data_IF_126445019613
#
_entry.id   IF_126445019613
#
_cell.length_a   1.000
_cell.length_b   1.000
_cell.length_c   1.000
_cell.angle_alpha   90.00
_cell.angle_beta   90.00
_cell.angle_gamma   90.00
#
_symmetry.space_group_name_H-M   'P 1'
#
loop_
_entity.id
_entity.type
_entity.pdbx_description
1 polymer ?
#
# COMPACT_ATOMS: atom_id res chain seq x y z
N UNK A 1 23.83 -10.20 -27.04
CA UNK A 1 23.29 -10.42 -25.63
C UNK A 1 23.54 -8.68 -25.09
N UNK A 2 21.83 -8.65 -24.68
CA UNK A 2 22.10 -7.00 -24.02
C UNK A 2 22.95 -7.00 -22.51
N UNK A 3 24.43 -6.54 -22.99
CA UNK A 3 25.46 -6.38 -22.15
C UNK A 3 25.28 -5.82 -21.00
N UNK A 4 24.06 -4.53 -21.35
CA UNK A 4 23.61 -3.31 -20.20
C UNK A 4 22.73 -4.27 -18.99
N UNK A 5 21.65 -4.95 -19.13
CA UNK A 5 20.91 -5.52 -18.44
C UNK A 5 21.72 -6.56 -17.43
N UNK A 6 22.33 -7.51 -17.90
CA UNK A 6 23.48 -8.24 -16.77
C UNK A 6 24.13 -7.25 -16.23
N UNK A 7 24.87 -6.71 -16.80
CA UNK A 7 26.24 -5.72 -15.86
C UNK A 7 25.02 -4.67 -14.86
N UNK A 8 23.80 -4.32 -15.08
CA UNK A 8 22.89 -3.28 -14.06
C UNK A 8 22.53 -4.14 -12.85
N UNK A 9 22.42 -5.88 -13.57
CA UNK A 9 21.90 -6.87 -12.77
C UNK A 9 23.20 -7.39 -11.50
N UNK A 10 24.01 -7.34 -11.99
CA UNK A 10 25.30 -7.48 -11.02
C UNK A 10 25.79 -6.18 -10.49
N UNK A 11 25.46 -4.91 -10.98
CA UNK A 11 26.03 -3.78 -9.95
C UNK A 11 24.60 -3.66 -8.78
N UNK A 12 23.54 -4.16 -9.30
CA UNK A 12 22.65 -4.33 -7.76
C UNK A 12 22.89 -4.78 -7.19
N UNK A 13 23.51 -6.12 -7.10
CA UNK A 13 24.01 -7.42 -6.21
C UNK A 13 24.78 -7.36 -5.34
N UNK A 14 25.55 -6.13 -6.22
CA UNK A 14 27.03 -5.62 -5.42
C UNK A 14 26.73 -5.16 -4.40
N UNK A 15 25.87 -4.09 -4.48
CA UNK A 15 25.08 -3.17 -3.43
C UNK A 15 24.07 -3.97 -2.57
N UNK A 16 23.98 -5.26 -2.62
CA UNK A 16 23.85 -6.46 -1.58
C UNK A 16 21.66 -6.34 -1.74
N UNK A 17 21.31 -6.21 -3.26
CA UNK A 17 20.04 -6.17 -3.47
C UNK A 17 19.81 -7.60 -4.49
N UNK A 18 19.10 -7.94 -3.78
CA UNK A 18 18.62 -9.30 -4.44
C UNK A 18 17.72 -9.32 -5.56
N UNK A 19 18.33 -9.73 -6.69
CA UNK A 19 17.61 -9.24 -7.95
C UNK A 19 17.04 -10.73 -8.36
N UNK A 20 15.92 -10.42 -9.42
CA UNK A 20 15.32 -11.49 -10.14
C UNK A 20 15.05 -10.76 -11.39
N UNK A 21 14.68 -11.77 -12.64
CA UNK A 21 14.23 -11.30 -13.63
C UNK A 21 12.96 -11.29 -14.08
N UNK A 22 12.80 -10.07 -15.08
CA UNK A 22 11.31 -9.77 -15.04
C UNK A 22 11.50 -9.81 -16.34
N UNK A 23 9.81 -9.96 -17.40
CA UNK A 23 9.66 -10.45 -18.84
C UNK A 23 10.58 -9.05 -19.14
N UNK A 24 10.69 -9.40 -20.42
CA UNK A 24 11.63 -8.15 -21.31
C UNK A 24 10.58 -7.22 -21.75
N UNK A 25 11.09 -6.10 -21.28
CA UNK A 25 9.87 -4.34 -21.85
C UNK A 25 8.91 -4.31 -20.75
N UNK A 26 8.99 -5.46 -19.54
CA UNK A 26 7.67 -5.61 -18.45
C UNK A 26 8.09 -5.45 -17.03
N UNK A 27 7.04 -5.74 -16.41
CA UNK A 27 7.20 -5.45 -14.95
C UNK A 27 6.77 -6.72 -14.04
N UNK A 28 6.55 -7.48 -14.92
CA UNK A 28 5.75 -9.00 -14.55
C UNK A 28 7.32 -10.22 -14.29
N UNK A 29 7.03 -10.80 -13.18
CA UNK A 29 8.54 -11.75 -12.74
C UNK A 29 8.82 -12.89 -14.08
N UNK A 30 9.69 -13.28 -14.40
CA UNK A 30 10.00 -13.98 -15.60
C UNK A 30 9.61 -15.54 -15.59
N UNK A 31 8.99 -16.08 -14.52
CA UNK A 31 8.86 -17.06 -13.49
C UNK A 31 7.79 -18.02 -14.16
N UNK A 32 7.02 -19.70 -14.20
CA UNK A 32 6.66 -20.17 -14.27
C UNK A 32 5.38 -19.85 -12.55
N UNK A 33 3.72 -20.20 -13.29
CA UNK A 33 3.24 -20.37 -12.31
C UNK A 33 3.24 -21.78 -11.36
N UNK A 34 2.21 -21.97 -10.18
CA UNK A 34 2.29 -23.00 -9.36
C UNK A 34 1.74 -24.15 -10.38
N UNK A 35 0.57 -23.72 -10.98
CA UNK A 35 -0.25 -24.76 -11.95
C UNK A 35 0.57 -25.55 -12.72
N UNK A 36 1.56 -25.20 -13.37
CA UNK A 36 2.62 -25.26 -14.43
C UNK A 36 4.24 -25.95 -13.86
N UNK A 37 4.28 -25.36 -12.71
CA UNK A 37 5.94 -25.67 -12.20
C UNK A 37 6.01 -26.76 -12.38
N UNK A 38 7.33 -27.53 -12.70
CA UNK A 38 8.38 -28.59 -13.24
C UNK A 38 8.09 -29.52 -11.99
N UNK A 39 8.89 -28.20 -10.89
CA UNK A 39 9.16 -29.00 -9.42
C UNK A 39 10.96 -29.32 -9.91
N UNK A 40 11.73 -29.16 -10.45
CA UNK A 40 12.98 -28.79 -10.63
C UNK A 40 13.66 -27.41 -10.54
N UNK A 41 15.04 -27.33 -10.40
CA UNK A 41 15.91 -26.90 -9.92
C UNK A 41 15.22 -26.03 -8.63
N UNK A 42 15.44 -24.55 -9.02
CA UNK A 42 15.19 -23.78 -7.51
C UNK A 42 13.39 -24.53 -7.27
N UNK A 43 12.83 -24.64 -7.65
CA UNK A 43 11.68 -25.89 -7.46
C UNK A 43 11.84 -26.89 -6.65
N UNK A 44 12.72 -27.75 -7.11
CA UNK A 44 12.84 -28.98 -6.47
C UNK A 44 12.62 -29.48 -5.42
N UNK A 45 12.48 -28.72 -3.71
CA UNK A 45 11.84 -28.75 -2.83
C UNK A 45 10.37 -28.04 -2.42
N UNK A 46 9.30 -27.82 -3.44
CA UNK A 46 8.57 -27.20 -3.83
C UNK A 46 8.40 -25.94 -4.40
N UNK A 47 7.31 -25.05 -5.00
CA UNK A 47 6.87 -23.83 -6.12
C UNK A 47 7.33 -23.04 -5.17
N UNK A 48 8.54 -22.35 -5.98
CA UNK A 48 8.96 -20.95 -5.28
C UNK A 48 8.90 -19.52 -5.78
N UNK A 49 8.59 -18.89 -5.54
CA UNK A 49 8.15 -17.54 -6.13
C UNK A 49 8.79 -16.71 -6.30
N UNK A 50 9.19 -15.07 -6.95
CA UNK A 50 9.75 -14.49 -7.55
C UNK A 50 10.88 -14.58 -6.38
N UNK A 51 10.65 -13.82 -4.89
CA UNK A 51 10.87 -13.29 -3.56
C UNK A 51 11.90 -14.51 -3.37
N UNK A 52 11.51 -15.89 -3.34
CA UNK A 52 12.49 -16.68 -2.66
C UNK A 52 13.54 -17.22 -3.93
N UNK A 53 13.40 -16.90 -5.21
CA UNK A 53 14.18 -16.96 -5.95
C UNK A 53 14.98 -15.59 -6.37
N UNK A 54 15.40 -14.86 -5.59
CA UNK A 54 15.89 -13.42 -5.66
C UNK A 54 17.21 -13.85 -5.06
N UNK A 55 18.48 -13.57 -5.97
CA UNK A 55 19.54 -13.40 -5.30
C UNK A 55 20.80 -12.23 -5.89
N UNK A 56 21.52 -12.68 -4.62
CA UNK A 56 22.59 -11.73 -4.96
C UNK A 56 24.23 -12.98 -5.33
N UNK A 57 23.87 -13.43 -5.80
CA UNK A 57 24.61 -14.88 -6.22
C UNK A 57 24.98 -14.28 -7.84
N UNK A 58 26.50 -13.94 -8.61
CA UNK A 58 26.61 -13.22 -9.77
C UNK A 58 26.71 -14.19 -10.81
N UNK A 59 26.60 -15.54 -10.28
CA UNK A 59 26.77 -16.81 -11.56
C UNK A 59 25.42 -17.34 -11.53
N UNK A 60 24.56 -16.97 -11.07
CA UNK A 60 23.23 -17.29 -11.18
C UNK A 60 22.40 -16.48 -11.52
N UNK A 61 22.85 -14.94 -11.63
CA UNK A 61 22.79 -13.73 -12.47
C UNK A 61 23.21 -13.85 -13.56
N UNK A 62 24.17 -14.12 -13.97
CA UNK A 62 24.76 -14.33 -15.39
C UNK A 62 24.09 -15.69 -16.29
N UNK A 63 24.14 -16.80 -15.66
CA UNK A 63 23.15 -17.58 -16.14
C UNK A 63 21.90 -17.63 -16.27
N UNK A 64 20.52 -16.89 -15.48
CA UNK A 64 19.51 -16.52 -15.91
C UNK A 64 19.27 -15.16 -17.04
N UNK A 65 20.46 -13.90 -17.08
CA UNK A 65 20.58 -13.23 -18.10
C UNK A 65 21.41 -14.27 -19.43
N UNK A 66 21.81 -15.31 -19.22
CA UNK A 66 22.61 -15.58 -20.42
C UNK A 66 21.36 -15.71 -22.09
N UNK A 67 20.45 -15.84 -22.34
CA UNK A 67 19.78 -16.34 -23.50
C UNK A 67 19.03 -14.85 -23.79
N UNK A 68 18.72 -14.38 -22.70
CA UNK A 68 17.45 -12.79 -22.72
C UNK A 68 17.44 -11.56 -22.36
N UNK A 69 17.13 -10.67 -22.56
CA UNK A 69 17.83 -9.36 -22.05
C UNK A 69 16.68 -9.09 -20.68
N UNK A 70 16.34 -9.72 -20.04
CA UNK A 70 15.25 -9.63 -18.94
C UNK A 70 15.69 -8.33 -18.13
N UNK A 71 14.10 -7.40 -18.03
CA UNK A 71 14.17 -6.64 -17.25
C UNK A 71 14.87 -7.43 -15.66
N UNK A 72 14.40 -6.27 -14.92
CA UNK A 72 15.67 -6.33 -13.45
C UNK A 72 14.42 -6.21 -12.35
N UNK A 73 13.68 -6.74 -11.80
CA UNK A 73 13.26 -6.82 -10.21
C UNK A 73 14.23 -6.69 -9.07
N UNK A 74 14.20 -6.11 -8.34
CA UNK A 74 14.90 -6.09 -6.74
C UNK A 74 13.46 -6.33 -5.84
N UNK A 75 13.74 -7.40 -5.39
CA UNK A 75 13.25 -7.90 -3.91
C UNK A 75 13.13 -7.17 -2.88
N UNK A 76 12.29 -6.06 -2.43
CA UNK A 76 12.47 -4.52 -1.60
C UNK A 76 12.65 -5.55 0.25
N UNK A 77 11.93 -6.93 0.29
CA UNK A 77 12.37 -7.70 1.40
C UNK A 77 13.81 -8.04 1.76
N UNK A 78 13.67 -9.47 0.58
CA UNK A 78 15.22 -9.60 0.94
C UNK A 78 16.34 -8.50 0.78
N UNK A 79 16.44 -7.74 0.31
CA UNK A 79 17.20 -6.58 0.24
C UNK A 79 17.82 -5.77 1.21
N UNK A 80 16.42 -5.88 2.47
CA UNK A 80 16.74 -4.80 3.61
C UNK A 80 16.08 -3.43 3.33
N UNK A 81 15.14 -3.34 2.22
CA UNK A 81 14.63 -2.12 1.24
C UNK A 81 13.27 -1.76 2.14
N UNK A 82 13.46 -0.19 1.80
CA UNK A 82 11.83 0.06 1.88
C UNK A 82 11.94 1.30 0.45
N UNK A 83 11.60 1.72 -0.18
CA UNK A 83 11.21 2.11 -1.66
C UNK A 83 9.88 3.05 -1.48
N UNK A 84 10.39 4.25 -1.73
CA UNK A 84 9.07 4.90 -1.98
C UNK A 84 8.97 5.50 -2.77
N UNK A 85 7.49 4.88 -3.99
CA UNK A 85 7.53 4.74 -5.28
C UNK A 85 6.30 6.04 -5.23
N UNK A 86 6.57 7.40 -5.78
CA UNK A 86 6.70 8.53 -5.85
C UNK A 86 5.53 8.88 -7.85
N UNK A 87 4.34 8.30 -7.56
CA UNK A 87 3.71 8.15 -8.59
C UNK A 87 2.97 9.43 -9.92
N UNK A 88 3.09 9.04 -10.81
CA UNK A 88 2.61 10.55 -12.04
C UNK A 88 1.11 9.78 -11.59
N UNK A 89 0.62 10.99 -12.18
CA UNK A 89 -1.02 11.20 -11.94
C UNK A 89 -1.57 10.41 -13.61
N UNK A 90 -2.65 9.26 -13.48
CA UNK A 90 -2.83 9.08 -15.06
C UNK A 90 -3.78 9.82 -15.85
N UNK A 91 -3.97 9.62 -16.95
CA UNK A 91 -4.47 10.52 -17.60
C UNK A 91 -6.36 10.37 -17.39
N UNK A 92 -6.77 9.57 -16.52
CA UNK A 92 -8.01 9.39 -15.95
C UNK A 92 -8.16 11.09 -14.56
N UNK A 93 -7.48 11.23 -14.42
CA UNK A 93 -7.26 12.20 -12.68
C UNK A 93 -7.79 12.72 -13.04
N UNK A 94 -8.29 13.68 -12.31
CA UNK A 94 -8.91 15.44 -12.67
C UNK A 94 -7.61 15.86 -12.82
N UNK A 95 -8.14 17.07 -13.25
CA UNK A 95 -6.96 17.99 -14.19
C UNK A 95 -6.78 18.31 -12.65
N UNK A 96 -4.98 18.93 -12.69
CA UNK A 96 -4.53 19.39 -11.55
C UNK A 96 -4.16 18.53 -10.26
N UNK A 97 -4.37 17.24 -10.44
CA UNK A 97 -3.86 16.18 -9.66
C UNK A 97 -2.38 16.20 -9.37
N UNK A 98 -2.04 16.63 -8.07
CA UNK A 98 -0.75 16.74 -7.77
C UNK A 98 0.33 15.34 -8.01
N UNK A 99 1.31 15.38 -8.58
CA UNK A 99 1.79 13.97 -8.61
C UNK A 99 2.78 13.42 -7.11
N UNK A 100 3.08 12.38 -7.35
CA UNK A 100 3.85 11.57 -6.13
C UNK A 100 4.57 12.56 -5.53
N UNK A 101 5.72 13.07 -5.98
CA UNK A 101 6.73 13.75 -5.98
C UNK A 101 6.70 15.20 -5.39
N UNK A 102 5.32 15.81 -5.91
CA UNK A 102 4.79 17.22 -5.25
C UNK A 102 4.10 16.97 -3.65
N UNK A 103 3.12 15.75 -3.92
CA UNK A 103 2.50 15.40 -2.65
C UNK A 103 3.45 14.81 -1.64
N UNK A 104 4.82 13.93 -1.89
CA UNK A 104 5.69 14.16 -1.23
C UNK A 104 6.46 15.02 -0.25
N UNK A 105 7.11 16.04 -0.93
CA UNK A 105 7.77 17.58 -0.80
C UNK A 105 6.29 17.94 -0.17
N UNK A 106 5.25 18.34 0.07
CA UNK A 106 4.27 18.56 1.07
C UNK A 106 4.04 17.79 2.24
N UNK A 107 4.48 16.47 2.39
CA UNK A 107 4.11 16.16 3.36
C UNK A 107 5.63 16.16 4.00
N UNK A 108 6.61 16.32 3.56
CA UNK A 108 8.18 16.61 4.72
C UNK A 108 7.69 18.04 4.93
N UNK A 109 7.84 19.07 4.27
CA UNK A 109 6.88 20.48 5.03
C UNK A 109 6.52 20.22 6.14
N UNK A 110 5.62 19.73 6.05
CA UNK A 110 4.07 19.52 7.35
C UNK A 110 5.07 18.49 8.16
N UNK A 111 5.88 17.82 8.34
CA UNK A 111 6.45 17.64 9.20
C UNK A 111 7.59 18.41 9.51
N UNK A 112 7.83 19.42 8.70
CA UNK A 112 9.37 20.33 9.41
C UNK A 112 10.62 19.51 8.91
N UNK A 113 10.72 18.84 7.66
CA UNK A 113 11.33 18.12 7.31
C UNK A 113 11.92 18.33 6.08
N UNK A 114 13.30 17.86 5.35
CA UNK A 114 13.59 17.71 4.27
C UNK A 114 13.36 16.73 3.52
N UNK A 115 13.16 16.74 1.72
CA UNK A 115 13.23 15.97 1.31
C UNK A 115 14.35 15.16 1.33
N UNK A 116 14.34 13.51 1.96
CA UNK A 116 15.74 12.78 2.00
C UNK A 116 16.74 12.71 1.05
N UNK A 117 17.92 13.10 1.36
CA UNK A 117 18.78 12.54 0.06
C UNK A 117 18.77 10.85 0.37
N UNK A 118 19.04 10.42 -1.21
CA UNK A 118 18.64 9.14 -1.00
C UNK A 118 19.01 8.50 -2.56
N UNK A 119 19.02 7.19 -2.59
CA UNK A 119 19.52 6.83 -3.69
C UNK A 119 18.29 6.87 -4.46
N UNK A 120 18.15 7.46 -5.87
CA UNK A 120 16.55 7.36 -6.46
C UNK A 120 16.78 7.03 -7.91
N UNK A 121 15.62 6.84 -8.37
CA UNK A 121 15.69 6.28 -9.93
C UNK A 121 14.35 6.66 -10.17
N UNK A 122 14.70 7.63 -11.46
CA UNK A 122 13.24 7.64 -12.27
C UNK A 122 12.73 6.43 -13.28
N UNK A 123 11.17 6.71 -12.86
CA UNK A 123 10.32 4.81 -13.75
C UNK A 123 9.91 5.58 -14.79
N UNK A 124 9.57 4.30 -15.47
CA UNK A 124 9.40 4.71 -16.60
C UNK A 124 8.17 5.60 -17.17
N UNK A 125 7.33 5.91 -15.81
CA UNK A 125 5.70 6.87 -16.33
C UNK A 125 6.43 8.07 -15.74
N UNK A 126 7.48 8.56 -15.25
CA UNK A 126 7.96 9.46 -15.04
C UNK A 126 7.83 10.38 -13.52
N UNK A 127 7.25 9.09 -13.14
CA UNK A 127 7.75 9.08 -11.12
C UNK A 127 8.93 8.42 -10.75
N UNK A 128 8.85 8.74 -9.19
CA UNK A 128 10.40 8.32 -8.81
C UNK A 128 10.86 7.70 -7.75
N UNK A 129 11.47 6.27 -7.60
CA UNK A 129 11.58 5.81 -6.37
C UNK A 129 12.76 6.15 -5.41
N UNK A 130 12.34 6.21 -4.36
CA UNK A 130 13.32 6.90 -3.07
C UNK A 130 13.93 5.59 -2.37
N UNK A 131 14.76 4.94 -1.95
CA UNK A 131 15.28 3.51 -1.44
C UNK A 131 15.64 3.98 -0.24
N UNK A 132 15.14 3.45 0.73
CA UNK A 132 16.00 3.36 2.10
C UNK A 132 16.00 2.23 2.70
N UNK A 133 16.93 2.12 3.54
CA UNK A 133 17.44 0.91 4.27
C UNK A 133 16.44 0.58 5.03
N UNK A 134 15.87 -0.36 5.71
CA UNK A 134 14.71 -0.73 6.52
C UNK A 134 15.76 -0.87 7.53
N UNK A 135 14.75 -0.19 9.08
CA UNK A 135 15.19 -0.48 10.40
C UNK A 135 15.75 -1.96 10.88
N UNK A 136 16.49 -2.40 11.82
CA UNK A 136 16.63 -3.62 12.20
C UNK A 136 15.46 -4.11 12.71
N UNK A 137 15.13 -5.45 12.15
CA UNK A 137 13.85 -5.78 13.29
C UNK A 137 12.47 -5.77 13.14
N UNK A 138 12.66 -4.50 12.12
CA UNK A 138 11.38 -4.15 11.72
C UNK A 138 10.91 -4.80 10.43
N UNK A 139 9.57 -5.20 10.35
CA UNK A 139 8.87 -6.15 9.09
C UNK A 139 8.02 -5.35 8.37
N UNK A 140 8.48 -3.88 7.97
CA UNK A 140 7.44 -3.23 6.95
C UNK A 140 6.94 -4.05 5.99
N UNK A 141 6.03 -3.64 5.50
CA UNK A 141 5.06 -4.31 4.05
C UNK A 141 4.69 -3.03 3.19
N UNK A 142 4.18 -3.72 2.00
CA UNK A 142 3.73 -2.76 0.84
C UNK A 142 2.42 -2.02 1.22
N UNK A 143 2.55 -1.01 1.14
CA UNK A 143 1.43 0.16 1.26
C UNK A 143 1.05 0.90 0.27
N UNK A 144 -0.37 1.90 0.22
CA UNK A 144 -0.63 2.11 -1.02
C UNK A 144 -1.25 3.73 -0.29
N UNK A 145 -0.93 4.62 -1.12
CA UNK A 145 -1.44 5.83 -0.77
C UNK A 145 -1.49 6.23 0.99
N UNK A 146 -0.49 5.69 1.81
CA UNK A 146 -0.17 5.45 2.78
C UNK A 146 0.19 7.03 3.66
N UNK A 147 1.34 7.38 2.78
CA UNK A 147 1.73 8.91 2.93
C UNK A 147 1.69 10.06 1.82
N UNK A 148 0.35 9.70 1.43
CA UNK A 148 -0.65 10.44 0.43
C UNK A 148 -0.63 10.04 -0.60
N UNK A 149 -1.60 10.40 -0.95
CA UNK A 149 -2.08 9.98 -2.82
C UNK A 149 -0.97 10.25 -3.15
N UNK A 150 -1.15 8.76 -4.63
CA UNK A 150 0.06 8.95 -5.51
C UNK A 150 1.51 8.26 -4.87
N UNK A 151 1.86 8.07 -3.10
CA UNK A 151 2.68 8.06 -2.77
C UNK A 151 2.58 6.21 -2.27
N UNK A 152 3.34 5.05 -3.02
CA UNK A 152 3.24 3.99 -2.81
C UNK A 152 4.30 3.25 -1.91
N UNK A 153 4.87 2.29 -0.87
CA UNK A 153 5.75 1.78 -0.98
C UNK A 153 5.76 0.69 -1.03
N UNK A 154 7.15 0.33 -1.16
CA UNK A 154 7.46 -1.37 -1.33
C UNK A 154 8.28 -1.49 -0.26
N UNK A 155 8.08 -2.62 0.32
CA UNK A 155 9.27 -3.38 1.24
C UNK A 155 8.70 -5.07 1.05
N UNK A 156 8.73 -5.75 2.35
CA UNK A 156 8.77 -7.20 2.45
C UNK A 156 7.20 -7.27 1.74
N UNK A 157 7.74 -8.31 0.74
CA UNK A 157 7.00 -8.98 -0.21
C UNK A 157 6.25 -7.70 -1.35
N UNK A 158 6.97 -6.93 -1.58
CA UNK A 158 7.49 -6.13 -2.56
C UNK A 158 8.14 -6.41 -3.56
N UNK A 159 8.55 -5.77 -4.84
CA UNK A 159 9.57 -5.63 -5.34
C UNK A 159 8.83 -4.23 -6.45
N UNK A 160 10.67 -3.83 -6.38
CA UNK A 160 10.36 -2.96 -7.69
C UNK A 160 11.40 -2.85 -8.84
N UNK A 161 11.35 -2.10 -9.90
CA UNK A 161 11.66 -2.20 -11.05
C UNK A 161 13.55 -1.50 -11.15
N UNK A 162 14.53 -2.29 -11.48
CA UNK A 162 15.40 -1.48 -10.77
C UNK A 162 15.82 -0.64 -12.07
N UNK A 163 17.20 0.56 -11.95
CA UNK A 163 17.73 1.13 -13.09
C UNK A 163 18.18 0.31 -14.20
N UNK A 164 18.00 0.53 -15.00
CA UNK A 164 19.01 0.11 -16.28
C UNK A 164 17.67 -0.95 -17.45
N UNK A 165 16.90 -1.27 -16.72
CA UNK A 165 15.11 -1.78 -17.00
C UNK A 165 14.57 -0.83 -17.45
N UNK A 166 13.58 -1.05 -18.85
CA UNK A 166 13.05 -0.35 -19.94
C UNK A 166 11.29 -0.83 -19.83
N UNK A 167 10.46 -0.17 -20.05
CA UNK A 167 9.31 -0.40 -20.98
C UNK A 167 9.11 0.07 -21.81
N UNK A 168 7.56 -0.37 -22.71
CA UNK A 168 7.14 0.39 -23.87
C UNK A 168 7.32 2.23 -23.48
N UNK A 169 7.20 2.89 -22.37
CA UNK A 169 7.63 4.20 -22.52
C UNK A 169 8.71 4.78 -22.27
N UNK A 170 9.35 4.45 -21.37
CA UNK A 170 11.03 4.82 -20.95
C UNK A 170 11.80 3.72 -19.86
N UNK A 171 12.96 4.24 -20.11
CA UNK A 171 13.83 3.72 -19.16
C UNK A 171 13.75 3.73 -17.80
N UNK A 172 13.94 2.85 -16.61
CA UNK A 172 14.33 3.27 -15.65
C UNK A 172 15.81 4.06 -15.31
N UNK A 173 16.02 5.04 -15.03
CA UNK A 173 17.49 5.73 -14.87
C UNK A 173 17.59 5.93 -13.25
N UNK A 174 18.85 5.78 -12.75
CA UNK A 174 19.49 6.53 -11.57
C UNK A 174 18.98 8.21 -11.81
N UNK A 175 18.42 8.64 -10.59
CA UNK A 175 18.91 10.16 -10.91
C UNK A 175 19.45 10.99 -9.87
N UNK A 176 19.78 9.97 -8.88
CA UNK A 176 20.58 10.34 -7.49
C UNK A 176 21.58 9.39 -7.30
N UNK A 177 23.07 8.34 -7.29
CA UNK A 177 23.22 7.52 -7.06
C UNK A 177 24.00 7.42 -5.31
N UNK A 178 23.68 8.42 -4.25
CA UNK A 178 24.03 8.72 -3.45
C UNK A 178 23.12 6.86 -2.59
N UNK A 179 24.02 5.90 -1.67
CA UNK A 179 23.71 4.97 -1.09
C UNK A 179 22.19 5.29 -0.25
N UNK A 180 21.57 4.17 -0.26
CA UNK A 180 20.06 4.39 0.39
C UNK A 180 20.46 4.41 1.90
N UNK A 181 20.13 5.36 2.34
CA UNK A 181 19.85 6.29 3.70
C UNK A 181 19.20 5.16 4.58
N UNK A 182 19.35 5.07 5.78
CA UNK A 182 18.26 4.99 7.00
C UNK A 182 17.21 5.37 6.55
N UNK A 183 15.72 4.39 6.51
CA UNK A 183 14.08 5.28 6.56
C UNK A 183 14.39 6.11 7.94
N UNK A 184 14.03 7.07 7.39
CA UNK A 184 13.45 8.48 8.69
C UNK A 184 12.52 8.00 9.80
N UNK A 185 12.66 8.16 10.84
CA UNK A 185 12.28 8.11 12.27
C UNK A 185 10.37 8.32 11.71
N UNK A 186 10.49 9.69 11.22
CA UNK A 186 8.91 10.33 11.15
C UNK A 186 8.40 9.61 10.14
N UNK A 187 8.80 9.00 9.09
CA UNK A 187 8.45 7.60 7.52
C UNK A 187 8.11 6.82 8.85
N UNK A 188 9.19 5.95 9.30
CA UNK A 188 8.86 4.55 9.85
C UNK A 188 7.49 4.90 10.84
N UNK A 189 7.50 6.23 11.30
CA UNK A 189 6.02 5.86 12.46
C UNK A 189 5.00 6.13 11.30
N UNK A 190 4.90 6.80 10.43
CA UNK A 190 3.73 6.93 9.92
C UNK A 190 3.64 5.41 8.74
N UNK A 191 4.32 4.84 9.02
CA UNK A 191 4.44 3.53 7.98
C UNK A 191 4.37 2.19 9.31
N UNK A 192 4.82 2.35 10.37
CA UNK A 192 4.58 1.93 11.46
C UNK A 192 3.11 1.50 12.21
N UNK A 193 2.50 3.17 12.29
CA UNK A 193 1.35 3.38 13.00
C UNK A 193 0.11 2.56 12.81
N UNK A 194 -0.11 2.21 11.77
CA UNK A 194 -1.02 1.44 10.92
C UNK A 194 -0.54 -0.19 11.38
N UNK A 195 0.71 -0.69 11.76
CA UNK A 195 0.84 -2.48 11.37
C UNK A 195 0.63 -2.74 13.09
N UNK A 196 0.81 -1.68 14.39
CA UNK A 196 0.21 -2.60 15.61
C UNK A 196 -1.35 -2.81 15.58
N UNK A 197 -2.19 -2.75 15.17
CA UNK A 197 -3.64 -2.50 15.18
C UNK A 197 -3.94 -4.06 14.97
N UNK A 198 -3.23 -5.14 15.44
CA UNK A 198 -3.06 -6.23 15.91
C UNK A 198 -2.91 -6.30 17.11
N UNK A 199 -3.60 -5.89 18.22
CA UNK A 199 -3.42 -5.63 19.65
C UNK A 199 -3.59 -4.67 20.63
N UNK A 200 -5.35 -4.58 20.84
CA UNK A 200 -5.43 -3.98 22.35
C UNK A 200 -5.46 -2.67 22.71
N UNK A 201 -7.00 -2.66 23.10
CA UNK A 201 -8.17 -1.21 23.97
C UNK A 201 -8.34 -0.11 23.62
N UNK A 202 -9.36 -0.44 23.56
CA UNK A 202 -10.18 1.31 23.10
C UNK A 202 -9.86 1.84 25.10
N UNK A 203 -9.47 3.39 24.44
CA UNK A 203 -9.85 3.86 25.56
C UNK A 203 -11.09 4.78 26.16
N UNK A 204 -11.72 4.85 27.26
CA UNK A 204 -12.74 4.90 27.61
C UNK A 204 -13.81 7.10 26.91
N UNK A 205 -14.37 6.98 26.54
CA UNK A 205 -14.89 8.31 26.76
C UNK A 205 -15.61 9.08 27.76
N UNK A 206 -16.20 10.31 27.75
CA UNK A 206 -16.82 10.97 28.58
C UNK A 206 -18.65 10.35 28.54
N UNK A 207 -18.66 10.17 29.94
CA UNK A 207 -20.29 9.55 30.09
C UNK A 207 -21.78 9.84 29.22
N UNK A 208 -21.01 11.10 29.24
CA UNK A 208 -22.83 11.83 28.48
C UNK A 208 -22.62 11.74 26.75
N UNK A 209 -21.39 12.01 26.25
CA UNK A 209 -21.00 11.58 24.88
C UNK A 209 -21.07 10.31 24.29
N UNK A 210 -20.61 8.96 25.35
CA UNK A 210 -21.22 8.08 24.98
C UNK A 210 -22.67 7.29 25.07
N UNK A 211 -23.53 8.34 26.43
CA UNK A 211 -25.38 7.84 25.91
C UNK A 211 -26.02 8.71 24.99
N UNK A 212 -24.93 9.79 24.26
CA UNK A 212 -25.69 10.49 23.47
C UNK A 212 -25.86 9.40 21.76
N UNK A 213 -24.66 9.17 21.57
CA UNK A 213 -23.40 8.32 20.58
C UNK A 213 -24.24 6.64 20.43
N UNK A 214 -24.60 5.92 21.92
CA UNK A 214 -25.74 5.12 21.80
C UNK A 214 -26.87 5.06 21.51
N UNK A 215 -27.96 6.13 21.96
CA UNK A 215 -28.82 6.71 21.42
C UNK A 215 -28.92 6.91 20.16
N UNK A 216 -28.16 7.54 19.58
CA UNK A 216 -28.09 7.51 17.82
C UNK A 216 -27.91 6.35 17.47
N UNK A 217 -26.91 5.52 17.77
CA UNK A 217 -26.59 4.15 17.53
C UNK A 217 -28.28 3.19 17.09
N UNK A 218 -28.79 3.37 18.11
CA UNK A 218 -30.44 2.76 18.36
C UNK A 218 -31.76 2.89 17.56
N UNK A 219 -31.61 4.26 17.48
CA UNK A 219 -32.22 5.29 16.28
C UNK A 219 -32.21 4.98 15.14
N UNK A 220 -30.37 5.00 14.27
CA UNK A 220 -30.25 4.74 13.12
C UNK A 220 -30.62 3.06 12.58
N UNK A 221 -30.16 2.36 13.61
CA UNK A 221 -30.20 1.21 13.32
C UNK A 221 -32.16 0.52 13.20
N UNK A 222 -32.79 1.33 13.93
CA UNK A 222 -34.18 0.99 13.54
C UNK A 222 -34.98 1.87 12.69
N UNK A 223 -34.58 2.58 12.41
CA UNK A 223 -35.09 3.77 11.17
C UNK A 223 -34.55 2.59 9.74
N UNK A 224 -33.22 2.02 9.57
CA UNK A 224 -32.56 0.76 8.61
C UNK A 224 -33.82 0.07 8.42
N UNK A 225 -34.18 -1.05 10.37
CA UNK A 225 -35.17 -2.00 10.23
C UNK A 225 -36.58 -1.85 9.46
N UNK A 226 -36.82 -0.44 9.48
CA UNK A 226 -38.20 -0.11 9.32
C UNK A 226 -38.40 0.46 7.79
N UNK A 227 -37.09 0.57 6.94
CA UNK A 227 -37.25 0.76 5.82
C UNK A 227 -38.01 -0.45 4.64
N UNK A 228 -39.08 0.66 4.06
CA UNK A 228 -39.81 -0.53 2.87
C UNK A 228 -38.74 -0.35 1.65
N UNK A 229 -39.15 -1.14 0.51
CA UNK A 229 -38.53 -1.93 -0.26
C UNK A 229 -38.36 -0.94 -1.61
N UNK A 230 -37.38 -0.50 -1.94
CA UNK A 230 -37.27 0.49 -2.39
C UNK A 230 -35.93 1.44 -1.78
N UNK A 231 -35.93 1.50 -0.76
CA UNK A 231 -35.45 2.73 0.24
C UNK A 231 -34.52 2.01 0.86
N UNK A 232 -34.24 0.90 1.20
CA UNK A 232 -33.26 0.28 2.03
C UNK A 232 -31.70 0.50 1.41
N UNK A 233 -31.31 0.40 0.72
CA UNK A 233 -29.97 0.48 0.95
C UNK A 233 -29.78 2.05 0.47
N UNK A 234 -30.29 3.43 0.13
CA UNK A 234 -30.23 4.85 0.47
C UNK A 234 -30.40 5.02 2.12
N UNK A 235 -31.34 4.33 2.29
CA UNK A 235 -31.75 4.30 4.35
C UNK A 235 -29.80 4.06 5.05
N UNK A 236 -29.95 2.87 4.60
CA UNK A 236 -28.46 2.03 5.05
C UNK A 236 -27.55 2.82 4.79
N UNK A 237 -27.14 3.25 3.66
CA UNK A 237 -26.05 4.44 3.14
C UNK A 237 -25.79 5.58 4.38
N UNK A 238 -27.14 5.95 4.29
CA UNK A 238 -27.60 7.74 5.29
C UNK A 238 -27.16 7.33 6.71
N UNK A 239 -27.81 6.08 7.37
CA UNK A 239 -27.22 5.72 8.56
C UNK A 239 -26.20 5.09 8.62
N UNK A 240 -25.46 4.89 7.74
CA UNK A 240 -23.64 4.56 7.66
C UNK A 240 -22.85 5.77 8.36
N UNK A 241 -23.60 6.97 6.93
CA UNK A 241 -22.75 8.30 7.26
C UNK A 241 -23.21 9.18 8.43
N UNK A 242 -23.97 9.00 9.11
CA UNK A 242 -24.43 9.46 9.99
C UNK A 242 -23.76 8.99 11.37
N UNK A 243 -23.57 7.57 11.37
CA UNK A 243 -22.95 6.81 12.63
C UNK A 243 -21.13 7.35 12.48
N UNK A 244 -20.94 7.16 11.12
CA UNK A 244 -19.26 7.80 10.69
C UNK A 244 -19.04 8.83 11.29
N UNK A 245 -20.05 9.81 11.56
CA UNK A 245 -19.67 10.98 12.52
C UNK A 245 -18.95 10.71 14.21
N UNK A 246 -19.74 9.76 14.84
CA UNK A 246 -19.36 8.95 15.95
C UNK A 246 -17.88 8.30 15.83
N UNK A 247 -17.69 7.66 15.00
CA UNK A 247 -16.34 6.63 15.12
C UNK A 247 -15.42 7.67 14.61
N UNK A 248 -15.70 8.44 14.37
CA UNK A 248 -14.50 9.76 13.95
C UNK A 248 -14.44 10.90 14.76
N UNK A 249 -15.80 11.29 15.57
CA UNK A 249 -15.12 11.96 16.89
C UNK A 249 -14.74 10.72 18.30
N UNK A 250 -14.80 9.36 18.18
CA UNK A 250 -14.44 8.35 18.81
C UNK A 250 -15.56 7.75 19.63
N UNK A 251 -16.77 8.70 20.08
CA UNK A 251 -17.85 8.03 20.40
C UNK A 251 -18.60 6.48 20.43
N UNK A 252 -18.42 5.79 19.84
CA UNK A 252 -18.48 4.80 18.95
C UNK A 252 -17.58 3.80 18.38
N UNK A 253 -16.90 2.77 18.70
CA UNK A 253 -16.28 1.92 18.06
C UNK A 253 -17.21 1.42 16.73
N UNK A 254 -16.06 1.04 15.98
CA UNK A 254 -16.08 1.05 14.28
C UNK A 254 -17.20 -0.41 13.99
N UNK A 255 -16.26 -1.33 14.36
CA UNK A 255 -17.19 -2.47 15.00
C UNK A 255 -18.28 -2.68 15.50
N UNK A 256 -19.08 -2.50 16.17
CA UNK A 256 -19.96 -1.93 17.10
C UNK A 256 -21.13 -1.63 15.81
N UNK A 257 -20.94 -0.31 15.19
CA UNK A 257 -21.49 -0.06 14.22
C UNK A 257 -21.52 -0.88 12.80
N UNK A 258 -20.66 -1.36 12.45
CA UNK A 258 -20.74 -2.17 11.40
C UNK A 258 -21.72 -3.65 11.37
N UNK A 259 -21.47 -4.30 12.74
CA UNK A 259 -22.25 -5.13 13.29
C UNK A 259 -23.90 -4.86 13.41
N UNK A 260 -23.55 -3.68 14.06
CA UNK A 260 -25.73 -3.27 13.71
C UNK A 260 -26.16 -3.12 12.85
N UNK A 261 -25.77 -1.98 11.51
CA UNK A 261 -25.67 -2.05 10.40
C UNK A 261 -26.03 -3.38 9.87
N UNK A 262 -25.07 -3.89 9.95
CA UNK A 262 -25.30 -5.13 8.98
C UNK A 262 -26.41 -6.37 9.04
N UNK A 263 -26.66 -6.27 10.55
CA UNK A 263 -27.94 -6.69 11.22
C UNK A 263 -29.27 -6.24 10.99
N UNK A 264 -29.24 -5.13 11.02
CA UNK A 264 -30.23 -4.33 10.30
C UNK A 264 -30.76 -4.30 8.86
N UNK A 265 -29.94 -3.95 8.52
CA UNK A 265 -29.86 -3.61 6.50
C UNK A 265 -30.43 -5.54 5.91
N UNK A 266 -29.62 -7.15 6.76
CA UNK A 266 -30.49 -7.84 6.72
C UNK A 266 -31.50 -8.37 7.20
N UNK A 267 -32.27 -7.58 8.32
CA UNK A 267 -33.47 -7.82 8.90
C UNK A 267 -34.09 -6.94 7.80
N UNK A 268 -34.18 -5.85 7.56
CA UNK A 268 -34.67 -5.24 5.77
C UNK A 268 -34.90 -6.13 5.31
N UNK A 269 -34.04 -7.37 4.91
CA UNK A 269 -33.88 -7.97 3.82
C UNK A 269 -33.18 -7.71 2.46
N UNK A 270 -32.18 -7.03 2.72
CA UNK A 270 -30.78 -6.77 1.98
C UNK A 270 -29.58 -7.72 1.92
N UNK A 271 -29.26 -8.07 0.44
CA UNK A 271 -27.98 -9.20 1.35
C UNK A 271 -27.09 -8.80 1.97
N UNK A 272 -26.47 -9.37 2.32
CA UNK A 272 -25.34 -9.86 3.03
C UNK A 272 -24.19 -9.01 2.88
N UNK A 273 -23.95 -9.01 1.39
CA UNK A 273 -22.62 -8.66 1.25
C UNK A 273 -23.01 -7.18 0.51
N UNK A 274 -24.49 -7.06 -0.16
CA UNK A 274 -24.80 -5.47 -0.15
C UNK A 274 -25.14 -4.54 0.89
N UNK A 275 -25.25 -5.23 2.27
CA UNK A 275 -25.13 -4.31 3.35
C UNK A 275 -24.01 -4.26 3.73
N UNK A 276 -22.90 -5.04 3.59
CA UNK A 276 -21.28 -4.72 4.17
C UNK A 276 -20.93 -4.11 2.88
N UNK A 277 -20.81 -4.17 2.07
CA UNK A 277 -20.73 -2.91 0.67
C UNK A 277 -20.87 -1.08 1.33
N UNK A 278 -22.22 -1.57 1.35
CA UNK A 278 -22.51 0.05 1.78
C UNK A 278 -22.09 0.52 2.85
N UNK A 279 -22.36 -0.16 4.24
CA UNK A 279 -21.64 0.36 5.46
C UNK A 279 -20.35 0.38 5.20
N UNK A 280 -19.53 -0.56 4.56
CA UNK A 280 -18.08 0.04 4.83
C UNK A 280 -17.85 0.94 3.62
N UNK A 281 -18.80 1.90 2.57
CA UNK A 281 -18.46 2.87 1.79
C UNK A 281 -19.06 3.78 2.45
N UNK A 282 -19.92 4.04 3.30
CA UNK A 282 -20.87 5.41 3.82
C UNK A 282 -19.80 5.58 5.19
N UNK A 283 -19.50 4.54 6.09
CA UNK A 283 -18.50 4.66 7.21
C UNK A 283 -17.14 5.43 6.73
N UNK A 284 -16.47 4.77 5.50
CA UNK A 284 -15.03 5.70 5.12
C UNK A 284 -15.74 6.74 4.63
N UNK A 285 -16.17 6.80 4.07
CA UNK A 285 -16.89 8.54 3.38
C UNK A 285 -16.55 9.51 4.23
N UNK A 286 -17.69 9.04 5.52
CA UNK A 286 -17.79 10.00 6.98
C UNK A 286 -17.03 9.95 7.65
N UNK A 287 -15.89 8.88 7.93
CA UNK A 287 -15.05 9.34 8.77
C UNK A 287 -14.02 10.26 8.23
N UNK A 288 -13.64 9.77 6.77
CA UNK A 288 -12.85 10.31 5.98
C UNK A 288 -13.09 12.50 6.10
N UNK A 289 -14.48 12.54 6.51
CA UNK A 289 -14.90 14.21 6.40
C UNK A 289 -15.49 14.63 7.29
N UNK A 290 -15.37 14.12 8.29
CA UNK A 290 -15.67 14.57 9.81
C UNK A 290 -14.25 14.22 10.85
N UNK A 291 -13.42 15.33 10.92
CA UNK A 291 -12.45 14.92 11.71
C UNK A 291 -12.46 14.77 13.35
N UNK A 292 -11.76 14.20 14.04
CA UNK A 292 -11.84 14.11 15.68
C UNK A 292 -11.83 15.89 15.99
N UNK A 293 -12.98 15.51 17.21
CA UNK A 293 -13.07 17.04 18.19
C UNK A 293 -11.78 17.22 18.58
N UNK A 294 -10.92 18.50 18.15
CA UNK A 294 -9.87 18.72 18.99
C UNK A 294 -10.38 19.47 19.93
N UNK A 295 -9.27 18.18 21.09
CA UNK A 295 -10.17 18.60 22.68
C UNK A 295 -8.99 20.02 22.95
N UNK A 296 -10.14 20.98 23.24
CA UNK A 296 -9.29 22.64 23.73
C UNK A 296 -8.77 22.28 25.49
#
# INVERSE_FOLDING_TARGET
MSTHLLTAALDAAERGWHVFPLRPADKRPALHGESVCPLIGDCAGGHRKWEDRATIDPDRIRQAWADRPFNIGIATGPSGLVVVDLDMPKQKSSTGTPSGVTTFGALCERAGQPVPATYRTRTASGGHHLYFTAPPGARLTNSAGRLGKLIDTRAHGGYVVAAGSFTATSPYTVTDPTPPAPLPDWLYALLAHRQSSRGLMAVPLSPKASRYAAAALRAETATVRAAHEGERDCTLLSAARALGRFIAWGDLPRSVVEEALQEAGESAGLSSRQCRSTVRSGLNWSIARNPQRRTA
#
